data_IF_216888677476
#
_entry.id   IF_216888677476
#
_cell.length_a   1.000
_cell.length_b   1.000
_cell.length_c   1.000
_cell.angle_alpha   90.00
_cell.angle_beta   90.00
_cell.angle_gamma   90.00
#
_symmetry.space_group_name_H-M   'P 1'
#
loop_
_entity.id
_entity.type
_entity.pdbx_description
1 polymer ?
#
# COMPACT_ATOMS: atom_id res chain seq x y z
N UNK A 1 -17.31 3.28 -18.45
CA UNK A 1 -16.50 2.14 -18.86
C UNK A 1 -15.94 1.69 -17.97
N UNK A 2 -14.44 2.42 -17.90
CA UNK A 2 -13.78 1.67 -17.68
C UNK A 2 -13.68 2.21 -15.77
N UNK A 3 -14.45 3.07 -15.51
CA UNK A 3 -14.74 3.20 -14.18
C UNK A 3 -15.27 2.47 -13.13
N UNK A 4 -16.51 1.51 -14.07
CA UNK A 4 -17.14 0.83 -13.75
C UNK A 4 -16.39 -0.31 -13.33
N UNK A 5 -15.35 -0.71 -13.84
CA UNK A 5 -14.68 -1.94 -13.76
C UNK A 5 -13.32 -1.18 -12.53
N UNK A 6 -13.13 -0.51 -11.93
CA UNK A 6 -12.73 0.28 -11.14
C UNK A 6 -13.82 0.02 -9.72
N UNK A 7 -14.69 -0.09 -9.76
CA UNK A 7 -15.79 -0.04 -9.12
C UNK A 7 -16.11 -1.53 -8.72
N UNK A 8 -15.83 -2.34 -8.83
CA UNK A 8 -15.65 -3.75 -9.11
C UNK A 8 -14.63 -3.81 -8.68
N UNK A 9 -13.50 -3.53 -8.69
CA UNK A 9 -12.25 -3.90 -7.89
C UNK A 9 -12.44 -4.36 -6.44
N UNK A 10 -11.90 -5.57 -6.33
CA UNK A 10 -11.79 -6.10 -5.03
C UNK A 10 -10.26 -5.56 -3.99
N UNK A 11 -10.25 -5.94 -3.26
CA UNK A 11 -9.74 -5.06 -2.28
C UNK A 11 -7.98 -6.13 -2.73
N UNK A 12 -8.30 -7.06 -2.94
CA UNK A 12 -7.40 -8.31 -2.97
C UNK A 12 -6.65 -7.77 -4.55
N UNK A 13 -7.65 -7.54 -5.72
CA UNK A 13 -7.16 -7.20 -6.61
C UNK A 13 -6.35 -6.21 -6.61
N UNK A 14 -6.80 -5.15 -6.21
CA UNK A 14 -6.46 -3.86 -6.00
C UNK A 14 -4.50 -3.96 -5.60
N UNK A 15 -4.59 -4.77 -4.38
CA UNK A 15 -3.63 -4.86 -3.78
C UNK A 15 -2.09 -5.52 -4.78
N UNK A 16 -2.71 -6.68 -5.64
CA UNK A 16 -1.62 -7.25 -6.20
C UNK A 16 -1.60 -6.18 -7.69
N UNK A 17 -2.59 -5.45 -8.30
CA UNK A 17 -1.77 -4.74 -9.41
C UNK A 17 -1.16 -2.93 -8.57
N UNK A 18 -1.46 -2.87 -7.05
CA UNK A 18 -0.02 -2.39 -6.67
C UNK A 18 1.61 -3.35 -6.32
N UNK A 19 1.08 -4.61 -6.38
CA UNK A 19 2.27 -5.32 -5.96
C UNK A 19 2.86 -5.81 -7.31
N UNK A 20 2.41 -5.83 -8.52
CA UNK A 20 3.12 -6.13 -9.84
C UNK A 20 3.69 -4.30 -10.28
N UNK A 21 2.82 -3.14 -10.00
CA UNK A 21 3.23 -2.11 -10.37
C UNK A 21 4.74 -1.95 -9.50
N UNK A 22 4.68 -1.95 -8.00
CA UNK A 22 6.00 -2.19 -7.68
C UNK A 22 7.55 -2.72 -7.89
N UNK A 23 7.11 -4.12 -8.37
CA UNK A 23 7.80 -4.81 -9.09
C UNK A 23 8.38 -4.44 -10.35
N UNK A 24 7.43 -3.67 -10.98
CA UNK A 24 7.79 -3.20 -12.38
C UNK A 24 9.14 -1.75 -12.15
N UNK A 25 8.72 -1.07 -10.53
CA UNK A 25 9.30 -0.15 -10.62
C UNK A 25 10.65 -0.10 -9.88
N UNK A 26 11.30 -1.73 -9.75
CA UNK A 26 12.36 -1.86 -9.25
C UNK A 26 12.30 -2.61 -7.90
N UNK A 27 11.39 -2.68 -7.31
CA UNK A 27 10.83 -2.95 -5.70
C UNK A 27 11.22 -4.50 -5.57
N UNK A 28 12.50 -4.55 -5.29
CA UNK A 28 12.08 -6.52 -5.03
C UNK A 28 11.99 -7.36 -3.68
N UNK A 29 12.36 -6.37 -2.73
CA UNK A 29 11.80 -6.68 -1.05
C UNK A 29 10.38 -6.17 -1.36
N UNK A 30 9.79 -7.15 -0.93
CA UNK A 30 8.48 -6.91 -1.04
C UNK A 30 7.63 -8.13 -0.07
N UNK A 31 7.22 -7.44 1.17
CA UNK A 31 6.34 -8.18 2.29
C UNK A 31 4.40 -7.75 2.02
N UNK A 32 3.71 -8.75 1.78
CA UNK A 32 3.15 -8.61 1.27
C UNK A 32 2.23 -9.36 2.70
N UNK A 33 0.99 -8.63 3.27
CA UNK A 33 -0.02 -9.12 4.47
C UNK A 33 -0.95 -10.16 4.07
N UNK A 34 -0.68 -11.48 3.77
CA UNK A 34 -1.66 -12.35 2.79
C UNK A 34 -2.65 -12.98 3.69
N UNK A 35 -2.22 -12.96 5.03
CA UNK A 35 -3.09 -13.74 6.12
C UNK A 35 -2.81 -12.92 7.30
N UNK A 36 -4.08 -12.50 7.93
CA UNK A 36 -3.50 -11.94 8.90
C UNK A 36 -3.33 -12.70 10.24
N UNK A 37 -3.23 -13.98 10.29
CA UNK A 37 -3.37 -15.11 11.12
C UNK A 37 -1.77 -15.13 11.54
N UNK A 38 -0.80 -14.64 10.79
CA UNK A 38 0.18 -14.85 10.87
C UNK A 38 1.01 -13.69 11.45
N UNK A 39 0.20 -12.53 11.45
CA UNK A 39 0.71 -10.75 11.20
C UNK A 39 -0.22 -10.39 12.88
N UNK A 40 0.31 -9.19 13.25
CA UNK A 40 -0.24 -8.53 14.34
C UNK A 40 -1.89 -8.06 13.70
N UNK A 41 -2.42 -8.21 14.35
CA UNK A 41 -4.34 -7.67 14.03
C UNK A 41 -3.71 -5.92 13.56
N UNK A 42 -4.09 -5.62 12.26
CA UNK A 42 -3.98 -4.09 11.94
C UNK A 42 -3.10 -3.97 10.76
N UNK A 43 -2.17 -5.03 11.11
CA UNK A 43 -0.63 -5.01 10.33
C UNK A 43 -0.65 -4.23 8.88
N UNK A 44 -0.07 -3.34 8.42
CA UNK A 44 -0.49 -2.49 7.15
C UNK A 44 -0.30 -4.31 5.92
N UNK A 45 -0.53 -3.68 4.64
CA UNK A 45 -1.02 -4.62 3.43
C UNK A 45 0.11 -5.00 3.13
N UNK A 46 1.44 -3.84 2.93
CA UNK A 46 2.42 -3.53 2.24
C UNK A 46 3.48 -2.92 2.80
N UNK A 47 4.72 -3.99 2.53
CA UNK A 47 5.72 -3.16 3.00
C UNK A 47 6.70 -3.80 2.12
N UNK A 48 7.35 -2.51 1.07
CA UNK A 48 8.46 -2.46 0.25
C UNK A 48 9.52 -1.84 0.59
N UNK A 49 10.54 -2.36 0.21
CA UNK A 49 11.96 -1.40 0.15
C UNK A 49 12.74 -1.42 -1.08
N UNK A 50 13.66 -0.66 -1.53
CA UNK A 50 14.77 -0.48 -2.63
C UNK A 50 15.35 0.49 -1.88
N UNK A 51 16.53 0.65 -2.42
CA UNK A 51 17.49 1.33 -2.43
C UNK A 51 17.65 2.12 -0.85
N UNK A 52 17.40 1.69 0.36
CA UNK A 52 17.33 2.13 1.58
C UNK A 52 15.74 3.00 1.43
N UNK A 53 14.97 2.93 0.51
CA UNK A 53 13.53 3.73 1.04
C UNK A 53 12.16 2.54 1.46
N UNK A 54 12.00 3.02 2.36
CA UNK A 54 10.70 2.04 2.46
C UNK A 54 9.25 3.00 2.47
N UNK A 55 8.69 2.10 2.05
CA UNK A 55 7.59 2.40 2.09
C UNK A 55 6.58 1.39 2.51
N UNK A 56 5.31 1.67 3.25
CA UNK A 56 4.09 1.23 4.12
C UNK A 56 3.43 1.63 3.71
N UNK A 57 2.14 0.70 3.15
CA UNK A 57 0.83 1.17 2.33
C UNK A 57 -0.33 0.22 3.49
N UNK A 58 -1.06 1.15 3.26
CA UNK A 58 -2.64 0.17 3.32
C UNK A 58 -3.47 0.33 2.43
N UNK A 59 -3.70 -0.97 1.48
CA UNK A 59 -4.47 -0.51 0.43
C UNK A 59 -6.08 -0.88 1.08
N UNK A 60 -7.19 -0.27 1.04
CA UNK A 60 -8.09 -0.38 1.14
C UNK A 60 -8.96 0.53 -0.59
N UNK A 61 -10.50 0.27 -0.35
CA UNK A 61 -11.83 0.08 -1.77
C UNK A 61 -12.01 1.35 -1.30
N UNK A 62 -12.63 2.10 -2.29
CA UNK A 62 -13.09 3.11 -1.42
C UNK A 62 -13.83 3.31 -0.85
N UNK A 63 -14.39 4.42 -0.55
CA UNK A 63 -15.14 4.00 0.96
C UNK A 63 -14.70 3.72 2.24
N UNK A 64 -13.99 2.86 1.95
CA UNK A 64 -13.88 1.82 3.75
C UNK A 64 -12.71 2.39 4.40
N UNK A 65 -12.79 2.71 5.72
CA UNK A 65 -11.81 2.82 6.50
C UNK A 65 -11.08 2.10 7.32
N UNK A 66 -9.74 2.23 7.50
CA UNK A 66 -9.01 1.74 8.24
C UNK A 66 -10.13 1.53 9.58
N UNK A 67 -9.59 0.15 9.87
CA UNK A 67 -9.84 -0.03 11.52
C UNK A 67 -8.73 0.86 12.35
N UNK A 68 -9.22 1.31 14.03
CA UNK A 68 -8.66 1.38 14.69
C UNK A 68 -7.26 1.02 14.69
N UNK A 69 -7.21 -0.58 14.61
CA UNK A 69 -5.58 -1.23 14.95
C UNK A 69 -4.63 -0.75 13.87
N UNK A 70 -5.10 -0.91 12.46
CA UNK A 70 -5.09 -0.28 11.02
C UNK A 70 -4.31 1.19 11.67
N UNK A 71 -4.59 2.00 11.78
CA UNK A 71 -4.31 3.22 11.73
C UNK A 71 -3.20 3.43 13.06
N UNK A 72 -3.32 2.77 14.17
CA UNK A 72 -2.17 3.02 15.00
C UNK A 72 -1.21 2.59 14.26
N UNK A 73 -1.47 1.11 13.68
CA UNK A 73 0.11 0.64 12.88
C UNK A 73 0.83 1.84 11.96
N UNK A 74 -0.12 2.27 11.20
CA UNK A 74 0.34 3.63 10.08
C UNK A 74 1.30 4.63 10.93
N UNK A 75 0.29 4.98 12.08
CA UNK A 75 0.96 6.14 13.18
C UNK A 75 2.00 6.05 13.63
N UNK A 76 2.04 4.61 14.10
CA UNK A 76 3.67 4.13 14.68
C UNK A 76 4.61 4.36 13.54
N UNK A 77 4.22 3.91 12.39
CA UNK A 77 5.00 3.90 11.23
C UNK A 77 5.80 5.16 10.83
N UNK A 78 5.17 5.61 10.99
CA UNK A 78 4.99 7.46 10.42
C UNK A 78 5.96 8.33 11.33
N UNK A 79 6.11 7.87 12.56
CA UNK A 79 7.15 8.48 13.56
C UNK A 79 8.85 7.80 13.14
N UNK A 80 9.05 7.23 12.29
CA UNK A 80 10.30 6.38 12.00
C UNK A 80 10.81 7.66 10.81
N UNK A 81 11.83 8.04 11.26
CA UNK A 81 12.70 9.19 9.84
C UNK A 81 12.92 8.10 8.33
N UNK A 82 12.39 8.47 7.43
CA UNK A 82 12.52 7.62 6.29
C UNK A 82 11.40 7.01 6.11
N UNK A 83 10.24 6.68 6.91
CA UNK A 83 9.48 5.65 6.50
C UNK A 83 8.57 6.08 5.90
N UNK A 84 7.87 6.18 4.73
CA UNK A 84 6.98 6.81 4.05
C UNK A 84 5.86 5.77 3.99
N UNK A 85 4.73 6.62 4.52
CA UNK A 85 3.41 5.61 4.89
C UNK A 85 2.35 6.19 4.90
N UNK A 86 1.49 4.90 3.92
CA UNK A 86 0.61 5.69 3.09
C UNK A 86 -0.80 5.23 3.48
N UNK A 87 -1.94 5.73 2.84
CA UNK A 87 -2.92 4.87 3.12
C UNK A 87 -3.47 5.44 1.44
N UNK A 88 -3.61 3.77 0.02
CA UNK A 88 -3.83 3.92 -0.84
C UNK A 88 -5.27 3.66 -0.84
N UNK A 89 -6.02 3.83 -2.24
CA UNK A 89 -7.28 3.69 -2.43
C UNK A 89 -6.84 3.64 -4.35
N UNK A 90 -7.70 2.75 -4.77
CA UNK A 90 -7.99 2.84 -6.28
C UNK A 90 -7.55 4.45 -7.22
N UNK A 91 -8.69 4.93 -6.62
CA UNK A 91 -8.57 6.20 -6.92
C UNK A 91 -7.22 6.90 -6.93
N UNK A 92 -6.36 6.37 -6.32
CA UNK A 92 -5.30 7.09 -5.90
C UNK A 92 -3.79 6.51 -6.84
N UNK A 93 -4.03 5.77 -8.27
CA UNK A 93 -3.42 5.29 -8.54
C UNK A 93 -2.41 5.99 -9.57
N UNK A 94 -2.87 7.06 -10.02
CA UNK A 94 -1.78 8.03 -10.79
C UNK A 94 -0.43 8.58 -9.56
N UNK A 95 -1.28 8.89 -8.43
CA UNK A 95 0.02 9.20 -7.22
C UNK A 95 0.31 8.04 -7.17
N UNK A 96 -0.22 6.83 -7.06
CA UNK A 96 0.79 5.46 -6.54
C UNK A 96 2.07 5.06 -7.58
N UNK A 97 1.74 5.54 -8.72
CA UNK A 97 2.70 5.34 -9.79
C UNK A 97 3.61 6.51 -9.60
N UNK A 98 3.51 7.42 -9.46
CA UNK A 98 4.23 8.95 -9.04
C UNK A 98 5.43 8.59 -8.43
N UNK A 99 4.75 7.84 -6.88
CA UNK A 99 5.36 7.50 -5.92
C UNK A 99 6.32 6.48 -6.03
N UNK A 100 5.99 5.61 -6.88
CA UNK A 100 7.01 4.04 -6.83
C UNK A 100 7.62 4.73 -7.80
N UNK A 101 7.29 5.13 -8.92
CA UNK A 101 8.39 5.68 -10.52
C UNK A 101 9.46 6.09 -9.38
N UNK A 102 9.62 7.30 -8.71
CA UNK A 102 10.00 8.65 -8.65
C UNK A 102 10.19 8.65 -7.39
N UNK A 103 9.45 8.37 -6.31
CA UNK A 103 9.74 8.76 -5.04
C UNK A 103 9.43 10.22 -4.69
N UNK A 104 9.99 10.56 -3.27
CA UNK A 104 10.04 11.69 -2.81
C UNK A 104 10.80 12.64 -2.89
N UNK A 105 11.12 13.27 -3.91
CA UNK A 105 11.94 14.03 -4.76
C UNK A 105 11.65 15.31 -4.27
#
# INVERSE_FOLDING_TARGET
MHREINNRQTEKDFQEQVRQLALLCGFEHIFHTWDSRHSPAGFPDLIILKDGRMIVAELKREGEQPSAEQYFWLLEFSKIPGAEVYLWRPSDWDSIAEILRHGNV
#
